data_IF_996164621651
#
_entry.id   IF_996164621651
#
_cell.length_a   1.000
_cell.length_b   1.000
_cell.length_c   1.000
_cell.angle_alpha   90.00
_cell.angle_beta   90.00
_cell.angle_gamma   90.00
#
_symmetry.space_group_name_H-M   'P 1'
#
loop_
_entity.id
_entity.type
_entity.pdbx_description
1 polymer ?
#
# COMPACT_ATOMS: atom_id res chain seq x y z
N UNK A 1 -8.03 -11.29 -5.91
CA UNK A 1 -8.19 -10.85 -7.03
C UNK A 1 -8.93 -11.77 -8.64
N UNK A 2 -10.29 -12.21 -8.32
CA UNK A 2 -11.09 -13.15 -9.09
C UNK A 2 -12.18 -12.38 -10.07
N UNK A 3 -12.60 -11.21 -9.56
CA UNK A 3 -12.90 -10.89 -10.78
C UNK A 3 -11.95 -10.16 -11.78
N UNK A 4 -11.35 -11.39 -13.03
CA UNK A 4 -10.53 -11.19 -13.89
C UNK A 4 -11.50 -10.73 -15.04
N UNK A 5 -10.60 -9.04 -16.11
CA UNK A 5 -10.82 -8.73 -16.67
C UNK A 5 -11.37 -10.12 -17.61
N UNK A 6 -12.82 -10.37 -17.60
CA UNK A 6 -13.56 -11.13 -18.54
C UNK A 6 -14.05 -10.78 -19.51
N UNK A 7 -13.42 -11.58 -20.72
CA UNK A 7 -13.41 -10.48 -22.21
C UNK A 7 -11.80 -10.24 -22.63
N UNK A 8 -10.27 -10.54 -22.09
CA UNK A 8 -9.55 -10.53 -22.44
C UNK A 8 -8.74 -11.95 -23.01
N UNK A 9 -8.54 -12.17 -24.37
CA UNK A 9 -7.67 -12.98 -24.56
C UNK A 9 -6.40 -13.52 -23.93
N UNK A 10 -5.83 -13.16 -23.22
CA UNK A 10 -4.69 -13.24 -22.79
C UNK A 10 -4.21 -11.71 -21.76
N UNK A 11 -4.50 -12.43 -20.57
CA UNK A 11 -3.90 -11.82 -19.60
C UNK A 11 -2.33 -12.66 -18.83
N UNK A 12 -1.71 -11.57 -19.01
CA UNK A 12 -0.12 -12.24 -18.47
C UNK A 12 -0.16 -11.71 -17.37
N UNK A 13 0.41 -12.72 -16.18
CA UNK A 13 1.07 -11.82 -14.69
C UNK A 13 2.52 -12.50 -14.92
N UNK A 14 3.09 -11.53 -14.38
CA UNK A 14 4.53 -11.64 -13.69
C UNK A 14 4.65 -11.29 -12.28
N UNK A 15 5.95 -12.33 -11.90
CA UNK A 15 5.78 -12.06 -10.70
C UNK A 15 7.02 -12.34 -10.58
N UNK A 16 8.14 -12.24 -9.71
CA UNK A 16 9.74 -12.58 -8.68
C UNK A 16 9.63 -14.01 -7.99
N UNK A 17 8.27 -13.90 -7.36
CA UNK A 17 7.21 -14.86 -6.26
C UNK A 17 8.59 -14.84 -5.15
N UNK A 18 8.98 -13.51 -4.42
CA UNK A 18 9.70 -12.98 -3.23
C UNK A 18 9.25 -14.24 -2.77
N UNK A 19 10.15 -14.76 -1.45
CA UNK A 19 10.53 -15.98 -0.42
C UNK A 19 9.67 -15.19 0.56
N UNK A 20 10.04 -13.21 0.83
CA UNK A 20 9.33 -12.88 1.92
C UNK A 20 8.07 -12.72 1.89
N UNK A 21 7.46 -12.74 0.59
CA UNK A 21 6.47 -12.57 0.23
C UNK A 21 5.16 -14.21 0.04
N UNK A 22 5.73 -15.00 -0.65
CA UNK A 22 5.41 -16.33 -0.89
C UNK A 22 5.68 -17.23 -0.21
N UNK A 23 6.35 -17.40 1.08
CA UNK A 23 7.67 -18.58 1.70
C UNK A 23 8.23 -18.88 0.42
N UNK A 24 9.03 -20.20 1.33
CA UNK A 24 9.70 -21.05 0.76
C UNK A 24 8.77 -22.22 -0.47
N UNK A 25 9.31 -22.17 -1.49
CA UNK A 25 9.16 -23.20 -2.71
C UNK A 25 7.60 -22.41 -3.29
N UNK A 26 7.32 -20.97 -3.45
CA UNK A 26 6.39 -20.56 -3.94
C UNK A 26 5.27 -20.74 -4.93
N UNK A 27 5.97 -21.79 -5.99
CA UNK A 27 5.39 -22.20 -7.06
C UNK A 27 4.78 -23.14 -6.49
N UNK A 28 5.02 -24.07 -5.41
CA UNK A 28 4.29 -24.92 -4.58
C UNK A 28 3.69 -25.13 -3.58
N UNK A 29 3.95 -23.63 -2.64
CA UNK A 29 3.06 -23.40 -1.58
C UNK A 29 2.24 -22.16 -1.76
N UNK A 30 2.70 -21.43 -2.53
CA UNK A 30 1.99 -20.16 -2.30
C UNK A 30 0.56 -19.95 -2.90
N UNK A 31 -0.59 -20.17 -1.89
CA UNK A 31 -1.78 -20.13 -2.54
C UNK A 31 -2.41 -18.71 -3.28
N UNK A 32 -1.65 -18.11 -3.19
CA UNK A 32 -2.11 -17.15 -4.44
C UNK A 32 -1.45 -16.99 -5.93
N UNK A 33 -0.28 -17.68 -5.67
CA UNK A 33 0.30 -18.45 -7.38
C UNK A 33 -0.94 -19.69 -7.54
N UNK A 34 -0.85 -20.72 -7.01
CA UNK A 34 -1.80 -21.58 -6.72
C UNK A 34 -3.25 -21.51 -7.83
N UNK A 35 -4.00 -20.00 -7.12
CA UNK A 35 -5.64 -19.84 -7.64
C UNK A 35 -5.04 -18.95 -8.80
N UNK A 36 -4.33 -18.79 -9.10
CA UNK A 36 -4.43 -18.29 -10.70
C UNK A 36 -3.23 -18.95 -11.45
N UNK A 37 -2.49 -19.86 -11.31
CA UNK A 37 -1.71 -20.50 -12.54
C UNK A 37 -2.23 -20.55 -13.10
N UNK A 38 -3.36 -21.54 -13.62
CA UNK A 38 -4.13 -22.08 -14.49
C UNK A 38 -5.45 -20.91 -15.05
N UNK A 39 -5.20 -19.74 -14.92
CA UNK A 39 -6.26 -18.36 -15.12
C UNK A 39 -5.39 -17.55 -15.76
N UNK A 40 -3.89 -17.58 -16.05
CA UNK A 40 -3.11 -16.59 -16.80
C UNK A 40 -2.12 -17.04 -17.41
N UNK A 41 -1.76 -16.41 -18.18
CA UNK A 41 0.11 -16.68 -18.47
C UNK A 41 1.06 -16.30 -17.65
N UNK A 42 1.21 -17.19 -16.85
CA UNK A 42 2.36 -16.78 -15.76
C UNK A 42 3.62 -16.90 -16.24
N UNK A 43 4.23 -15.32 -16.18
CA UNK A 43 5.74 -15.22 -16.27
C UNK A 43 6.17 -15.14 -14.82
N UNK A 44 7.65 -15.76 -14.80
CA UNK A 44 8.47 -15.95 -13.19
C UNK A 44 9.34 -14.72 -13.93
N UNK A 45 9.88 -13.65 -13.24
CA UNK A 45 10.57 -12.79 -13.43
C UNK A 45 10.76 -11.34 -13.42
N UNK A 46 11.74 -10.63 -13.32
CA UNK A 46 11.71 -9.55 -12.39
C UNK A 46 11.51 -8.33 -13.30
N UNK A 47 11.01 -7.47 -12.76
CA UNK A 47 10.89 -6.26 -13.33
C UNK A 47 12.51 -5.53 -13.92
N UNK A 48 13.24 -5.85 -13.14
CA UNK A 48 14.56 -5.57 -13.12
C UNK A 48 15.62 -5.97 -14.50
N UNK A 49 14.82 -7.03 -14.75
CA UNK A 49 15.56 -7.52 -16.21
C UNK A 49 14.41 -6.89 -17.85
N UNK A 50 15.29 -6.43 -18.43
CA UNK A 50 14.55 -6.08 -19.86
C UNK A 50 14.25 -7.33 -20.61
N UNK A 51 14.68 -8.70 -20.08
CA UNK A 51 14.46 -9.65 -21.32
C UNK A 51 12.63 -10.22 -20.67
N UNK A 52 12.38 -10.57 -19.07
CA UNK A 52 11.36 -10.39 -18.87
C UNK A 52 10.45 -9.96 -18.89
N UNK A 53 10.83 -7.95 -19.22
CA UNK A 53 9.68 -7.05 -19.72
C UNK A 53 9.68 -7.35 -21.58
N UNK A 54 10.08 -7.72 -22.10
CA UNK A 54 10.08 -7.95 -23.23
C UNK A 54 9.02 -8.93 -23.47
N UNK A 55 9.50 -10.24 -22.70
CA UNK A 55 8.49 -10.92 -22.70
C UNK A 55 6.93 -10.97 -22.02
N UNK A 56 6.82 -10.07 -21.31
CA UNK A 56 5.43 -9.65 -20.78
C UNK A 56 4.78 -8.57 -21.64
N UNK A 57 5.31 -8.04 -22.29
CA UNK A 57 4.34 -6.84 -22.72
C UNK A 57 3.87 -7.19 -24.17
N UNK A 58 4.63 -8.21 -24.89
CA UNK A 58 4.15 -8.91 -25.88
C UNK A 58 3.07 -8.96 -26.37
N UNK A 59 2.17 -8.59 -27.13
CA UNK A 59 0.98 -8.44 -27.45
C UNK A 59 -0.19 -7.99 -26.87
N UNK A 60 0.50 -7.42 -25.74
CA UNK A 60 -0.01 -6.20 -24.17
C UNK A 60 -1.15 -5.26 -24.61
N UNK A 61 -2.00 -4.57 -24.27
CA UNK A 61 -2.62 -3.11 -24.86
C UNK A 61 -2.99 -3.04 -23.53
N UNK A 62 -2.55 -2.94 -22.33
CA UNK A 62 -2.54 -2.42 -20.84
C UNK A 62 -1.65 -2.74 -19.91
N UNK A 63 -0.69 -2.11 -19.22
CA UNK A 63 -0.15 -2.48 -18.16
C UNK A 63 -0.59 -2.19 -16.78
N UNK A 64 -0.90 -3.20 -15.76
CA UNK A 64 -0.80 -2.71 -14.59
C UNK A 64 0.66 -2.64 -13.54
N UNK A 65 1.11 -1.91 -13.55
CA UNK A 65 2.38 -1.92 -12.53
C UNK A 65 1.97 -1.84 -11.36
N UNK A 66 2.01 -3.10 -10.84
CA UNK A 66 1.51 -3.25 -9.26
C UNK A 66 3.18 -3.60 -8.62
N UNK A 67 4.20 -4.28 -9.41
CA UNK A 67 5.20 -4.73 -8.94
C UNK A 67 6.15 -3.51 -8.12
N UNK A 68 6.61 -3.95 -6.48
CA UNK A 68 7.59 -2.80 -5.91
C UNK A 68 7.60 -3.85 -4.89
N UNK A 69 9.18 -3.70 -4.34
CA UNK A 69 9.66 -3.39 -2.91
C UNK A 69 8.41 -2.67 -1.97
N UNK A 70 7.58 -3.03 -0.82
CA UNK A 70 7.32 -2.06 0.02
C UNK A 70 7.49 -2.47 1.54
N UNK A 71 6.98 -1.73 2.13
CA UNK A 71 7.02 -1.50 3.71
C UNK A 71 7.93 -0.24 3.71
N UNK A 72 7.91 0.87 4.69
CA UNK A 72 8.14 2.14 5.05
C UNK A 72 9.54 1.88 5.89
N UNK A 73 9.31 1.24 6.88
CA UNK A 73 10.48 0.51 7.97
C UNK A 73 11.50 -0.15 7.21
N UNK A 74 11.23 -1.29 6.60
CA UNK A 74 12.27 -1.73 5.85
C UNK A 74 13.07 -1.23 4.44
N UNK A 75 12.41 0.19 4.08
CA UNK A 75 13.14 0.94 2.87
C UNK A 75 13.90 2.08 3.11
N UNK A 76 14.18 1.99 5.02
CA UNK A 76 14.89 2.90 5.64
C UNK A 76 16.13 2.13 5.30
N UNK A 77 16.32 1.08 5.71
CA UNK A 77 17.74 0.36 5.54
C UNK A 77 18.16 -0.32 4.43
N UNK A 78 17.02 -0.98 3.35
CA UNK A 78 17.31 -1.71 2.20
C UNK A 78 17.29 -0.77 0.96
N UNK A 79 17.76 0.38 1.05
CA UNK A 79 17.86 1.57 0.30
C UNK A 79 17.87 1.18 -1.54
N UNK A 80 19.05 0.59 -1.79
CA UNK A 80 19.00 -0.10 -2.94
C UNK A 80 18.35 -1.13 -3.48
N UNK A 81 17.93 -2.30 -2.91
CA UNK A 81 16.38 -2.93 -3.44
C UNK A 81 15.76 -1.87 -3.78
N UNK A 82 15.44 -1.18 -2.75
CA UNK A 82 13.63 -0.29 -2.87
C UNK A 82 13.76 0.44 -4.41
N UNK A 83 15.13 1.29 -4.53
CA UNK A 83 15.70 1.96 -5.48
C UNK A 83 15.59 0.72 -6.56
N UNK A 84 16.20 0.67 -6.92
CA UNK A 84 16.21 -0.76 -8.42
C UNK A 84 14.86 -1.51 -8.38
N UNK A 85 14.39 -2.03 -7.30
CA UNK A 85 13.17 -2.60 -8.12
C UNK A 85 11.92 -1.68 -8.66
N UNK A 86 11.65 -0.25 -7.48
CA UNK A 86 10.38 0.07 -7.88
C UNK A 86 10.95 0.98 -8.95
N UNK A 87 12.15 2.14 -8.71
CA UNK A 87 12.41 2.97 -9.38
C UNK A 87 12.92 2.54 -11.01
N UNK A 88 14.20 1.96 -10.47
CA UNK A 88 14.81 1.06 -11.74
C UNK A 88 14.12 0.28 -12.70
N UNK A 89 12.86 -0.88 -11.78
CA UNK A 89 12.47 -1.34 -12.32
C UNK A 89 11.20 -0.56 -13.40
N UNK A 90 10.50 0.47 -13.38
CA UNK A 90 9.48 1.17 -13.49
C UNK A 90 10.19 2.03 -15.22
N UNK A 91 11.27 2.67 -14.65
CA UNK A 91 12.43 3.37 -15.47
C UNK A 91 12.71 2.30 -16.84
N UNK A 92 12.78 1.07 -16.13
CA UNK A 92 13.31 0.19 -17.70
C UNK A 92 11.89 0.00 -18.29
N UNK A 93 10.61 -0.47 -17.35
CA UNK A 93 9.65 -0.58 -18.58
C UNK A 93 8.96 0.74 -19.43
N UNK A 94 9.29 1.79 -19.20
CA UNK A 94 9.45 2.83 -19.75
C UNK A 94 10.57 3.27 -21.07
N UNK A 95 11.48 2.77 -20.47
CA UNK A 95 12.77 3.20 -21.76
C UNK A 95 11.89 1.84 -22.88
N UNK A 96 11.63 0.54 -22.52
CA UNK A 96 11.65 -0.76 -23.56
C UNK A 96 10.03 0.02 -24.16
N UNK A 97 8.90 0.59 -23.27
CA UNK A 97 7.60 0.91 -24.09
C UNK A 97 8.11 2.36 -25.18
N UNK A 98 9.53 3.33 -24.56
CA UNK A 98 9.51 4.13 -25.37
C UNK A 98 10.62 3.88 -26.85
N UNK A 99 11.73 3.02 -26.84
CA UNK A 99 12.15 2.50 -27.78
C UNK A 99 11.86 0.90 -28.80
N UNK A 100 11.01 0.58 -28.32
CA UNK A 100 10.57 -1.28 -28.87
C UNK A 100 9.54 -1.08 -29.37
N UNK A 101 9.04 -2.01 -30.10
CA UNK A 101 7.75 -2.26 -30.80
C UNK A 101 7.06 -2.80 -29.74
N UNK A 102 5.58 -2.73 -29.41
CA UNK A 102 4.55 -2.99 -28.85
C UNK A 102 3.21 -2.72 -28.88
N UNK A 103 2.34 -2.81 -28.41
CA UNK A 103 0.47 -2.41 -28.37
C UNK A 103 0.21 -1.73 -27.57
N UNK A 104 1.13 -1.33 -26.39
CA UNK A 104 0.19 -0.85 -25.41
C UNK A 104 0.18 0.52 -25.68
N UNK A 105 -1.28 0.87 -24.96
CA UNK A 105 -2.04 1.99 -25.17
C UNK A 105 -2.51 2.49 -23.70
N UNK A 106 -2.20 2.27 -22.83
CA UNK A 106 -2.52 2.62 -21.63
C UNK A 106 -1.41 2.32 -20.06
N UNK A 107 -0.62 2.81 -19.25
CA UNK A 107 -0.40 2.24 -18.08
C UNK A 107 -0.92 2.70 -16.69
N UNK A 108 -1.24 1.93 -16.06
CA UNK A 108 -1.69 2.20 -14.56
C UNK A 108 -0.22 1.90 -13.45
N UNK A 109 -0.22 2.75 -12.95
CA UNK A 109 0.97 2.84 -11.84
C UNK A 109 0.63 2.87 -10.16
N UNK A 110 0.61 1.61 -9.69
CA UNK A 110 0.38 1.39 -8.02
C UNK A 110 1.40 2.79 -7.52
N UNK A 111 0.84 3.76 -7.44
CA UNK A 111 1.40 4.70 -6.14
C UNK A 111 0.74 4.15 -4.91
N UNK A 112 1.24 5.31 -3.60
CA UNK A 112 0.70 5.01 -2.21
C UNK A 112 0.47 6.36 -1.84
N UNK A 113 -0.53 6.16 -0.52
CA UNK A 113 -0.53 7.53 0.28
C UNK A 113 0.73 7.24 1.15
N UNK A 114 1.75 7.10 0.87
CA UNK A 114 2.90 7.39 1.82
C UNK A 114 3.94 7.95 1.30
N UNK A 115 3.39 8.78 -0.46
CA UNK A 115 4.18 9.47 -0.73
C UNK A 115 3.30 11.50 -0.01
N UNK A 116 2.61 11.42 0.51
CA UNK A 116 1.96 12.42 1.18
C UNK A 116 2.82 12.56 2.57
N UNK A 117 3.50 11.97 2.97
CA UNK A 117 3.84 11.86 4.51
C UNK A 117 2.95 12.14 5.89
N UNK A 118 2.73 12.75 6.22
CA UNK A 118 1.80 13.15 8.01
C UNK A 118 0.30 13.76 6.97
N UNK A 119 0.45 13.71 5.51
CA UNK A 119 -0.96 14.17 5.07
C UNK A 119 -1.16 15.72 5.08
N UNK A 120 -2.39 15.96 5.16
CA UNK A 120 -3.12 17.42 5.20
C UNK A 120 -3.96 17.53 6.53
N UNK A 121 -3.69 18.72 7.46
CA UNK A 121 -4.18 19.42 8.45
C UNK A 121 -5.04 20.89 8.32
N UNK A 122 -6.19 21.29 8.75
CA UNK A 122 -6.64 22.46 8.86
C UNK A 122 -6.30 23.31 10.49
N UNK A 123 -5.54 24.57 9.90
CA UNK A 123 -5.24 25.27 11.15
C UNK A 123 -6.23 26.36 11.64
N UNK A 124 -7.10 26.15 12.46
CA UNK A 124 -7.85 27.18 12.86
C UNK A 124 -7.27 28.29 13.35
N UNK A 125 -6.65 28.40 13.33
CA UNK A 125 -5.67 29.63 14.35
C UNK A 125 -4.81 30.61 12.95
N UNK A 126 -4.61 29.57 11.93
CA UNK A 126 -4.29 30.46 11.09
C UNK A 126 -4.94 30.40 9.47
N UNK A 127 -5.84 29.82 10.03
CA UNK A 127 -7.76 29.93 8.94
C UNK A 127 -7.13 29.24 7.75
N UNK A 128 -6.10 27.98 7.73
CA UNK A 128 -5.55 27.67 6.59
C UNK A 128 -5.16 26.23 6.49
N UNK A 129 -5.52 25.18 5.11
CA UNK A 129 -4.49 24.05 5.53
C UNK A 129 -3.59 24.29 5.27
N UNK A 130 -2.32 23.26 6.29
CA UNK A 130 -1.15 23.18 6.42
C UNK A 130 -0.62 21.57 6.38
N UNK A 131 0.55 21.44 5.97
CA UNK A 131 1.37 20.16 5.73
C UNK A 131 2.29 20.43 7.13
N UNK A 132 1.92 19.48 7.98
CA UNK A 132 3.63 18.97 8.94
C UNK A 132 4.25 18.22 8.57
N UNK A 133 5.62 18.87 9.40
CA UNK A 133 6.87 18.05 8.52
C UNK A 133 6.45 16.80 9.63
N UNK A 134 7.98 16.08 9.84
CA UNK A 134 8.00 14.59 10.26
C UNK A 134 8.08 14.85 11.86
N UNK A 135 7.40 13.80 12.31
CA UNK A 135 8.02 14.35 14.22
C UNK A 135 8.52 13.88 14.44
N UNK A 136 9.23 14.81 15.63
CA UNK A 136 10.59 15.10 16.36
C UNK A 136 10.28 13.76 17.29
N UNK A 137 11.69 13.06 17.19
CA UNK A 137 12.09 12.09 17.86
C UNK A 137 11.87 12.67 20.30
N UNK A 138 11.91 14.04 19.93
CA UNK A 138 12.49 14.89 20.94
C UNK A 138 10.80 14.88 21.16
N UNK A 139 10.25 14.80 20.87
CA UNK A 139 8.52 15.17 21.68
C UNK A 139 8.02 13.64 21.93
N UNK A 140 8.18 12.91 20.32
CA UNK A 140 7.42 11.53 20.71
C UNK A 140 8.13 10.61 21.84
N UNK A 141 9.36 11.36 22.66
CA UNK A 141 9.94 10.16 23.48
C UNK A 141 9.17 10.92 24.64
N UNK A 142 8.58 11.97 24.82
CA UNK A 142 7.42 12.76 26.02
C UNK A 142 6.43 12.40 26.04
N UNK A 143 6.25 11.13 25.10
CA UNK A 143 4.38 11.25 24.52
C UNK A 143 4.10 12.21 24.12
N UNK A 144 4.56 12.89 23.13
CA UNK A 144 4.02 14.00 22.37
C UNK A 144 3.49 13.74 21.27
N UNK A 145 2.97 13.10 20.54
CA UNK A 145 2.72 12.17 19.47
C UNK A 145 2.16 13.04 18.39
N UNK A 146 1.33 14.13 18.74
CA UNK A 146 0.58 14.57 17.52
C UNK A 146 1.22 15.91 17.16
N UNK A 147 0.86 15.84 15.56
CA UNK A 147 1.52 16.50 14.61
C UNK A 147 1.47 18.09 14.78
N UNK A 148 2.46 18.79 14.76
CA UNK A 148 2.61 20.40 15.14
C UNK A 148 2.62 20.94 13.95
N UNK A 149 2.73 22.35 13.72
CA UNK A 149 3.18 23.22 12.62
C UNK A 149 3.26 24.67 13.25
N UNK A 150 4.18 25.37 12.98
CA UNK A 150 4.97 26.89 13.31
C UNK A 150 3.94 27.69 13.57
N UNK A 151 3.08 28.52 14.64
CA UNK A 151 2.44 29.12 15.06
C UNK A 151 0.57 28.52 14.47
N UNK A 152 0.43 27.38 14.85
CA UNK A 152 -0.92 26.83 14.07
C UNK A 152 -1.53 26.52 14.96
N UNK A 153 -0.79 26.45 16.36
CA UNK A 153 -1.96 26.09 17.36
C UNK A 153 -2.32 25.12 17.33
N UNK A 154 -3.34 23.85 17.93
CA UNK A 154 -3.98 22.40 17.57
C UNK A 154 -4.43 22.53 16.62
N UNK A 155 -3.98 21.49 15.69
CA UNK A 155 -4.02 20.96 14.08
C UNK A 155 -5.43 20.09 13.92
N UNK A 156 -6.31 20.22 13.37
CA UNK A 156 -7.56 19.53 12.57
C UNK A 156 -6.84 18.72 11.87
N UNK A 157 -7.06 17.50 11.92
CA UNK A 157 -7.10 16.40 10.71
C UNK A 157 -7.89 16.41 9.74
N UNK A 158 -7.92 16.64 8.22
CA UNK A 158 -8.64 16.61 7.31
C UNK A 158 -8.39 15.35 6.04
N UNK A 159 -9.18 15.26 5.27
CA UNK A 159 -8.87 14.35 4.09
C UNK A 159 -7.81 15.14 3.11
N UNK A 160 -7.00 13.81 3.20
CA UNK A 160 -5.77 14.56 1.88
C UNK A 160 -6.58 14.27 0.46
N UNK A 161 -6.11 15.35 -0.30
CA UNK A 161 -6.83 15.55 -1.47
C UNK A 161 -5.45 14.92 -2.19
N UNK A 162 -5.60 14.93 -3.95
CA UNK A 162 -4.82 14.16 -4.40
C UNK A 162 -3.85 15.61 -5.25
N UNK A 163 -4.07 16.63 -4.90
CA UNK A 163 -3.59 18.58 -5.02
C UNK A 163 -2.79 18.61 -3.62
N UNK A 164 -2.60 17.35 -2.50
CA UNK A 164 -1.83 17.68 -1.36
C UNK A 164 -0.61 17.97 -1.65
N UNK A 165 0.36 18.58 -0.86
CA UNK A 165 1.94 18.59 -0.86
C UNK A 165 2.38 16.86 -0.78
N UNK A 166 3.00 16.97 -1.74
CA UNK A 166 3.39 15.81 -1.73
C UNK A 166 5.35 15.78 -0.91
N UNK A 167 5.46 15.22 0.33
CA UNK A 167 6.47 15.18 1.20
C UNK A 167 6.59 14.00 1.95
N UNK A 168 7.17 12.65 1.20
CA UNK A 168 7.26 11.41 1.64
C UNK A 168 8.21 11.50 2.76
N UNK A 169 8.03 10.80 4.13
CA UNK A 169 8.76 10.66 5.45
C UNK A 169 9.90 9.62 5.14
N UNK A 170 9.76 8.60 3.96
CA UNK A 170 10.40 6.92 3.66
C UNK A 170 11.11 6.91 2.39
N UNK A 171 11.98 6.15 2.13
CA UNK A 171 12.67 5.28 1.00
C UNK A 171 11.28 5.51 -0.33
N UNK A 172 10.17 4.32 0.63
CA UNK A 172 9.61 3.91 0.03
C UNK A 172 8.40 4.80 -0.27
N UNK A 173 7.95 5.77 0.09
CA UNK A 173 7.50 6.73 -0.28
C UNK A 173 8.05 7.39 -1.33
N UNK A 174 9.20 7.99 -1.60
CA UNK A 174 9.78 8.51 -2.37
C UNK A 174 9.68 7.31 -3.81
N UNK A 175 10.15 6.50 -3.82
CA UNK A 175 10.43 5.73 -4.84
C UNK A 175 8.71 5.35 -5.46
N UNK A 176 7.53 5.57 -4.51
CA UNK A 176 6.65 5.19 -5.06
C UNK A 176 5.48 6.97 -5.80
N UNK A 177 6.56 7.73 -5.28
CA UNK A 177 6.40 9.49 -6.14
C UNK A 177 7.11 9.32 -7.18
N UNK A 178 8.50 8.97 -7.00
CA UNK A 178 8.97 8.66 -8.91
C UNK A 178 8.49 7.58 -9.73
N UNK A 179 8.20 6.39 -9.45
CA UNK A 179 7.27 6.11 -10.08
C UNK A 179 5.96 6.59 -11.15
N UNK A 180 4.76 7.25 -10.45
CA UNK A 180 3.82 8.24 -11.07
C UNK A 180 4.43 9.46 -11.90
N UNK A 181 6.11 9.80 -10.99
CA UNK A 181 5.87 11.12 -11.85
C UNK A 181 6.72 10.89 -13.28
N UNK A 182 7.32 9.25 -13.22
CA UNK A 182 7.57 9.05 -14.17
C UNK A 182 6.94 9.01 -15.58
N UNK A 183 5.89 7.90 -15.03
CA UNK A 183 4.67 7.57 -16.01
C UNK A 183 3.88 8.85 -16.51
N UNK A 184 3.77 9.52 -15.50
CA UNK A 184 3.15 10.80 -15.95
C UNK A 184 3.78 11.59 -16.97
N UNK A 185 4.51 11.58 -16.85
CA UNK A 185 5.98 12.52 -18.10
C UNK A 185 6.14 11.66 -19.46
N UNK A 186 6.66 10.15 -19.06
CA UNK A 186 6.82 9.60 -20.23
C UNK A 186 5.68 9.13 -20.83
N UNK A 187 4.73 8.70 -20.56
CA UNK A 187 3.49 8.10 -21.22
C UNK A 187 3.10 8.86 -22.31
N UNK A 188 2.00 9.72 -22.02
CA UNK A 188 1.70 10.92 -22.60
C UNK A 188 2.89 11.31 -23.86
N UNK A 189 4.35 11.44 -23.98
CA UNK A 189 4.95 11.69 -25.20
C UNK A 189 5.38 10.98 -25.42
N UNK A 190 4.94 9.53 -25.73
CA UNK A 190 4.96 8.99 -26.43
C UNK A 190 3.35 8.07 -26.77
N UNK A 191 2.28 8.83 -26.67
CA UNK A 191 1.13 8.52 -26.98
C UNK A 191 0.63 7.64 -26.35
N UNK A 192 0.89 7.48 -24.76
CA UNK A 192 0.29 6.40 -23.98
C UNK A 192 -0.47 6.93 -22.82
N UNK A 193 -1.61 6.57 -22.66
CA UNK A 193 -2.28 7.01 -21.12
C UNK A 193 -1.68 6.66 -20.07
N UNK A 194 -1.26 7.19 -18.86
CA UNK A 194 -1.14 7.01 -18.05
C UNK A 194 -1.85 7.50 -16.45
N UNK A 195 -2.29 6.60 -15.80
CA UNK A 195 -2.93 6.47 -14.42
C UNK A 195 -2.16 6.19 -13.53
N UNK A 196 -2.53 6.85 -12.34
CA UNK A 196 -1.75 6.45 -10.85
C UNK A 196 -3.19 6.03 -10.15
N UNK A 197 -2.53 5.09 -8.87
CA UNK A 197 -3.44 5.19 -7.99
C UNK A 197 -2.34 5.17 -6.48
N UNK A 198 -2.98 6.33 -5.65
CA UNK A 198 -2.31 6.43 -4.31
C UNK A 198 -3.00 5.77 -3.35
N UNK A 199 -2.71 4.31 -3.29
CA UNK A 199 -3.49 3.03 -2.66
C UNK A 199 -3.42 3.48 -1.18
N UNK A 200 -4.60 3.72 -0.34
CA UNK A 200 -4.74 4.02 0.71
C UNK A 200 -4.35 2.22 1.81
N UNK A 201 -4.46 2.19 2.94
CA UNK A 201 -4.10 0.96 3.54
C UNK A 201 -5.51 -0.37 2.82
N UNK A 202 -4.94 -0.84 2.00
CA UNK A 202 -5.57 -2.27 1.39
C UNK A 202 -5.21 -3.43 2.29
N UNK A 203 -5.99 -4.34 2.33
CA UNK A 203 -6.18 -5.27 3.08
C UNK A 203 -7.13 -6.43 2.37
N UNK A 204 -7.06 -7.41 3.06
CA UNK A 204 -7.87 -8.40 2.38
C UNK A 204 -7.44 -10.15 2.05
N UNK A 205 -8.03 -10.91 1.66
CA UNK A 205 -7.66 -12.53 1.34
C UNK A 205 -6.86 -12.31 0.67
N UNK A 206 -5.67 -13.20 0.72
CA UNK A 206 -4.66 -13.62 0.15
C UNK A 206 -3.18 -12.08 0.62
N UNK A 207 -3.61 -11.87 1.76
CA UNK A 207 -2.54 -10.99 2.15
C UNK A 207 -1.39 -11.40 2.60
N UNK A 208 0.12 -11.83 2.51
CA UNK A 208 0.71 -12.45 3.13
C UNK A 208 0.61 -12.28 4.75
N UNK A 209 0.53 -13.36 5.95
CA UNK A 209 0.90 -13.39 7.01
C UNK A 209 1.89 -13.71 7.43
N UNK A 210 2.61 -13.53 6.86
CA UNK A 210 4.19 -14.16 7.19
C UNK A 210 5.01 -13.40 7.41
N UNK A 211 4.28 -12.34 6.45
CA UNK A 211 5.58 -10.95 6.60
C UNK A 211 5.32 -9.81 7.10
N UNK A 212 6.32 -9.71 8.25
CA UNK A 212 6.04 -8.90 9.84
C UNK A 212 6.72 -7.34 9.49
N UNK A 213 6.38 -7.01 8.53
CA UNK A 213 7.12 -5.94 7.38
C UNK A 213 6.12 -4.88 6.91
N UNK A 214 4.80 -5.51 7.04
CA UNK A 214 3.58 -4.98 5.97
C UNK A 214 2.55 -5.43 6.62
N UNK A 215 1.39 -4.83 6.59
CA UNK A 215 -0.10 -4.88 7.31
C UNK A 215 -0.41 -5.34 8.18
N UNK A 216 -0.35 -4.08 9.07
CA UNK A 216 -0.99 -4.32 10.29
C UNK A 216 -2.04 -5.45 11.00
N UNK A 217 -3.27 -5.98 9.88
CA UNK A 217 -4.10 -6.91 9.92
C UNK A 217 -3.20 -7.61 9.96
N UNK A 218 -2.69 -8.20 9.00
CA UNK A 218 -1.64 -9.65 9.27
C UNK A 218 -1.39 -10.03 9.96
N UNK A 219 -0.14 -9.03 10.81
CA UNK A 219 0.39 -8.97 11.74
C UNK A 219 -0.33 -9.02 13.14
N UNK A 220 -1.67 -8.27 12.76
CA UNK A 220 -2.15 -8.30 14.04
C UNK A 220 -3.19 -9.75 14.27
N UNK A 221 -3.41 -10.27 13.43
CA UNK A 221 -4.31 -11.57 13.07
C UNK A 221 -3.43 -12.41 13.35
N UNK A 222 -2.24 -12.60 12.99
CA UNK A 222 -0.98 -13.86 13.37
C UNK A 222 -0.66 -14.30 14.58
N UNK A 223 -0.78 -12.42 15.59
CA UNK A 223 -0.75 -12.64 17.04
C UNK A 223 -1.89 -13.17 17.78
N UNK A 224 -3.29 -12.77 17.15
CA UNK A 224 -4.19 -13.55 17.68
C UNK A 224 -4.29 -14.50 17.36
N UNK A 225 -4.01 -15.46 16.27
CA UNK A 225 -3.94 -16.76 15.83
C UNK A 225 -3.19 -17.76 17.01
N UNK A 226 -2.32 -16.85 17.20
CA UNK A 226 -0.99 -17.51 18.41
C UNK A 226 -1.59 -17.09 19.94
N UNK A 227 -2.38 -16.37 20.30
CA UNK A 227 -2.94 -16.57 21.72
C UNK A 227 -1.92 -15.47 21.95
N UNK A 228 -1.14 -14.46 21.20
CA UNK A 228 0.16 -13.63 21.90
C UNK A 228 -0.77 -12.20 21.75
N UNK A 229 0.54 -11.19 22.72
CA UNK A 229 -0.46 -9.86 22.97
C UNK A 229 -0.37 -8.78 21.76
N UNK A 230 -1.23 -8.03 21.92
CA UNK A 230 -1.22 -7.05 20.57
C UNK A 230 -0.33 -6.12 21.42
N UNK A 231 0.78 -5.57 21.01
CA UNK A 231 1.28 -4.08 21.30
C UNK A 231 1.22 -3.08 20.51
N UNK A 232 0.40 -2.40 21.11
CA UNK A 232 0.09 -0.98 19.98
C UNK A 232 0.94 0.39 20.34
N UNK A 233 1.77 0.97 19.39
CA UNK A 233 2.45 1.85 19.29
C UNK A 233 1.68 2.78 20.36
N UNK A 234 3.11 4.15 20.41
CA UNK A 234 1.93 5.54 20.82
C UNK A 234 1.39 5.42 21.39
N UNK A 235 0.35 6.22 21.87
CA UNK A 235 -1.24 6.11 22.69
C UNK A 235 -2.28 4.93 21.70
N UNK A 236 -2.15 4.83 20.50
CA UNK A 236 -2.96 3.46 19.78
C UNK A 236 -4.34 4.45 19.03
N UNK A 237 -3.60 5.69 19.17
CA UNK A 237 -4.62 7.39 18.33
C UNK A 237 -4.22 7.16 16.90
N UNK A 238 -3.33 6.88 16.41
CA UNK A 238 -2.72 6.55 15.27
C UNK A 238 -3.73 6.20 14.13
N UNK A 239 -4.19 6.96 12.84
CA UNK A 239 -4.94 6.35 12.03
C UNK A 239 -4.65 6.27 10.66
N UNK A 240 -5.42 5.45 10.22
CA UNK A 240 -5.41 5.24 8.39
C UNK A 240 -6.87 5.37 7.77
N UNK A 241 -6.42 5.25 6.35
CA UNK A 241 -7.70 4.68 5.25
C UNK A 241 -7.45 3.43 4.93
N UNK A 242 -8.75 2.37 5.58
CA UNK A 242 -8.60 1.59 4.96
C UNK A 242 -9.25 0.70 4.45
N UNK A 243 -9.00 0.07 3.37
CA UNK A 243 -9.71 0.08 2.21
C UNK A 243 -9.95 -1.77 1.64
N UNK A 244 -10.90 -2.35 1.57
CA UNK A 244 -10.79 -3.86 1.22
C UNK A 244 -10.34 -4.13 -0.55
N UNK A 245 -10.02 -4.99 -0.79
CA UNK A 245 -8.98 -5.34 -1.75
C UNK A 245 -10.20 -5.16 -3.09
N UNK A 246 -11.50 -5.93 -2.86
CA UNK A 246 -12.46 -5.89 -4.06
C UNK A 246 -12.57 -4.36 -4.43
N UNK A 247 -12.82 -3.56 -3.64
CA UNK A 247 -12.91 -1.81 -3.80
C UNK A 247 -11.57 -1.56 -4.70
N UNK A 248 -10.37 -1.87 -4.03
CA UNK A 248 -8.90 -1.72 -5.20
C UNK A 248 -8.96 -2.49 -6.34
N UNK A 249 -9.62 -3.58 -6.87
CA UNK A 249 -9.66 -4.14 -7.92
C UNK A 249 -11.08 -3.65 -8.34
N UNK A 250 -12.25 -3.16 -8.48
CA UNK A 250 -13.04 -2.35 -8.81
C UNK A 250 -12.40 -1.23 -9.31
N UNK A 251 -11.85 0.23 -8.46
CA UNK A 251 -11.34 0.63 -9.09
C UNK A 251 -10.06 0.83 -10.11
N UNK A 252 -9.35 -0.41 -9.88
CA UNK A 252 -8.56 -0.69 -10.93
C UNK A 252 -8.82 -0.90 -12.28
N UNK A 253 -10.03 -1.57 -12.39
CA UNK A 253 -10.80 -2.16 -13.24
C UNK A 253 -11.63 -0.91 -14.00
N UNK A 254 -12.26 0.19 -13.05
CA UNK A 254 -12.26 1.69 -14.29
C UNK A 254 -11.32 2.21 -14.48
N UNK A 255 -10.22 2.34 -13.87
CA UNK A 255 -9.15 3.01 -14.84
C UNK A 255 -8.75 2.30 -16.04
N UNK A 256 -8.87 0.85 -16.34
CA UNK A 256 -8.81 0.43 -17.46
C UNK A 256 -9.60 0.88 -18.57
N UNK A 257 -10.73 0.92 -17.79
CA UNK A 257 -11.87 1.04 -19.06
C UNK A 257 -12.40 2.44 -19.11
N UNK A 258 -12.20 3.52 -18.10
CA UNK A 258 -12.63 4.63 -18.44
C UNK A 258 -11.90 5.52 -19.00
N UNK A 259 -11.87 6.45 -19.93
CA UNK A 259 -11.30 7.30 -21.02
C UNK A 259 -10.58 8.37 -20.23
N UNK A 260 -11.45 8.72 -19.15
CA UNK A 260 -11.54 10.38 -18.61
C UNK A 260 -9.96 10.21 -17.36
N UNK A 261 -9.91 8.90 -17.11
CA UNK A 261 -9.40 8.39 -16.23
C UNK A 261 -8.09 9.18 -16.94
N UNK A 262 -7.70 8.94 -18.49
CA UNK A 262 -5.59 8.98 -18.53
C UNK A 262 -5.58 10.59 -18.06
N UNK A 263 -4.27 10.75 -17.73
CA UNK A 263 -3.49 11.22 -17.16
C UNK A 263 -3.73 11.87 -15.65
N UNK A 264 -4.53 11.54 -14.85
CA UNK A 264 -4.68 11.38 -13.74
C UNK A 264 -4.09 10.58 -12.37
N UNK A 265 -3.80 11.04 -11.48
CA UNK A 265 -3.85 10.17 -10.01
C UNK A 265 -5.19 10.76 -8.95
N UNK A 266 -5.37 9.30 -8.48
CA UNK A 266 -6.31 9.07 -8.03
C UNK A 266 -6.19 8.66 -6.47
N UNK A 267 -6.45 9.01 -5.23
CA UNK A 267 -6.61 8.44 -4.03
C UNK A 267 -7.50 7.27 -4.10
N UNK A 268 -7.55 6.19 -3.85
CA UNK A 268 -8.32 4.75 -3.39
C UNK A 268 -8.29 4.30 -2.06
N UNK A 269 -9.10 4.51 -1.49
CA UNK A 269 -9.63 4.54 0.02
C UNK A 269 -11.11 4.48 -0.19
N UNK A 270 -11.35 4.75 1.58
CA UNK A 270 -12.60 4.66 1.87
C UNK A 270 -13.04 6.28 1.78
N UNK A 271 -12.02 7.13 2.45
CA UNK A 271 -12.71 8.27 2.92
C UNK A 271 -13.14 8.22 4.71
N UNK A 272 -12.67 6.85 5.17
CA UNK A 272 -13.08 7.04 6.51
C UNK A 272 -11.82 6.58 7.07
N UNK A 273 -11.35 7.69 8.61
CA UNK A 273 -10.28 7.56 9.27
C UNK A 273 -10.43 6.42 10.01
N UNK A 274 -9.94 5.16 10.98
CA UNK A 274 -9.61 4.36 11.50
C UNK A 274 -8.41 4.07 12.41
N UNK A 275 -8.96 4.31 13.92
CA UNK A 275 -7.56 4.28 14.57
C UNK A 275 -7.53 2.56 15.15
N UNK A 276 -5.80 2.53 15.31
CA UNK A 276 -5.49 1.27 15.44
C UNK A 276 -5.84 0.59 16.26
N UNK A 277 -6.57 1.28 17.46
CA UNK A 277 -6.84 0.27 18.89
C UNK A 277 -8.08 -0.03 18.03
N UNK A 278 -9.04 0.55 17.20
CA UNK A 278 -10.52 0.12 16.69
C UNK A 278 -9.97 -0.92 15.59
N UNK A 279 -9.04 -1.11 15.34
CA UNK A 279 -8.67 -2.24 14.01
C UNK A 279 -8.35 -3.57 15.69
N UNK A 280 -7.69 -3.32 15.92
CA UNK A 280 -7.31 -4.42 17.03
C UNK A 280 -8.63 -5.16 17.76
N UNK A 281 -9.61 -4.08 18.25
CA UNK A 281 -10.60 -4.41 19.01
C UNK A 281 -11.21 -5.11 18.12
N UNK A 282 -11.29 -4.72 16.61
CA UNK A 282 -12.42 -5.48 15.59
C UNK A 282 -11.96 -6.71 15.24
N UNK A 283 -10.75 -6.79 15.13
CA UNK A 283 -10.04 -8.69 14.67
C UNK A 283 -10.03 -9.45 16.17
N UNK A 284 -10.05 -8.82 17.31
CA UNK A 284 -10.77 -9.85 18.35
C UNK A 284 -12.05 -10.27 18.74
N UNK A 285 -13.05 -9.12 18.15
CA UNK A 285 -13.96 -9.50 18.09
C UNK A 285 -14.44 -10.42 17.08
N UNK A 286 -14.24 -10.34 15.47
CA UNK A 286 -14.62 -10.53 14.60
C UNK A 286 -13.69 -12.61 14.81
N UNK A 287 -12.50 -12.80 15.18
CA UNK A 287 -11.74 -14.22 15.86
C UNK A 287 -12.63 -14.58 17.01
N UNK A 288 -13.51 -13.94 17.50
CA UNK A 288 -14.20 -14.26 18.82
C UNK A 288 -12.55 -14.87 19.57
N UNK A 289 -11.82 -13.93 19.96
CA UNK A 289 -10.79 -14.12 20.60
C UNK A 289 -10.49 -13.02 20.98
N UNK A 290 -9.93 -13.35 22.44
CA UNK A 290 -9.44 -12.20 23.62
C UNK A 290 -8.12 -12.54 23.70
N UNK A 291 -7.41 -11.48 23.33
CA UNK A 291 -5.56 -11.77 24.20
C UNK A 291 -5.49 -10.47 24.49
N UNK A 292 -4.52 -10.36 25.55
CA UNK A 292 -4.17 -8.28 26.55
C UNK A 292 -3.87 -7.41 24.90
N UNK A 293 -4.21 -6.46 25.10
CA UNK A 293 -3.95 -5.25 24.51
C UNK A 293 -3.52 -4.52 25.31
N UNK A 294 -2.13 -4.22 25.22
CA UNK A 294 -1.30 -3.19 25.31
C UNK A 294 -0.88 -2.41 24.88
N UNK A 295 -0.75 -0.49 25.44
CA UNK A 295 -0.63 0.28 24.75
C UNK A 295 1.14 0.49 25.05
N UNK A 296 2.01 1.03 24.21
CA UNK A 296 3.78 0.72 25.08
C UNK A 296 4.22 2.00 24.59
N UNK A 297 3.64 3.04 24.72
CA UNK A 297 4.22 4.44 24.13
C UNK A 297 5.41 4.09 23.30
N UNK A 298 5.80 3.19 23.01
CA UNK A 298 6.99 3.04 21.87
C UNK A 298 6.80 3.66 20.70
N UNK A 299 7.35 3.95 19.67
CA UNK A 299 7.10 4.37 17.98
C UNK A 299 8.19 3.79 17.17
N UNK A 300 8.11 4.39 16.30
CA UNK A 300 8.25 4.30 14.70
C UNK A 300 9.32 5.27 13.90
N UNK A 301 10.27 5.43 13.89
CA UNK A 301 11.10 6.61 13.32
C UNK A 301 10.27 6.93 11.68
N UNK A 302 9.92 7.19 11.34
CA UNK A 302 9.31 7.85 10.08
C UNK A 302 7.93 7.41 10.12
N UNK A 303 7.39 6.91 11.07
CA UNK A 303 6.11 6.27 11.05
C UNK A 303 5.07 7.62 10.77
N UNK A 304 4.00 7.83 10.00
CA UNK A 304 2.90 8.89 10.19
C UNK A 304 2.16 8.98 11.74
N UNK A 305 1.15 10.03 11.57
CA UNK A 305 0.51 10.28 12.77
C UNK A 305 -0.84 9.49 12.51
N UNK A 306 -1.66 10.25 11.08
CA UNK A 306 -2.12 10.28 10.76
C UNK A 306 -3.21 10.31 9.24
N UNK A 307 -3.27 9.37 8.36
CA UNK A 307 -4.02 9.73 7.12
C UNK A 307 -5.31 8.89 6.48
N UNK A 308 -5.91 9.71 5.84
CA UNK A 308 -7.08 9.35 5.16
C UNK A 308 -7.46 9.94 3.97
N UNK A 309 -8.19 9.52 2.64
CA UNK A 309 -8.00 10.07 1.57
C UNK A 309 -9.13 11.12 1.63
N UNK A 310 -9.52 12.12 0.89
CA UNK A 310 -10.18 12.66 0.37
C UNK A 310 -10.54 11.56 -1.12
N UNK A 311 -11.66 11.16 -1.99
CA UNK A 311 -11.93 10.32 -2.85
C UNK A 311 -12.63 11.20 -3.90
N UNK A 312 -13.14 12.26 -3.65
CA UNK A 312 -13.86 13.09 -4.77
C UNK A 312 -13.36 12.95 -6.12
N UNK A 313 -12.01 12.90 -6.10
CA UNK A 313 -11.48 13.01 -7.90
C UNK A 313 -12.31 11.45 -8.56
N UNK A 314 -11.53 10.74 -7.12
CA UNK A 314 -11.97 8.92 -8.02
C UNK A 314 -13.54 8.92 -8.28
N UNK A 315 -14.33 9.21 -7.40
CA UNK A 315 -15.73 9.20 -7.72
C UNK A 315 -16.16 10.04 -8.87
N UNK A 316 -15.98 11.22 -8.83
CA UNK A 316 -16.35 12.10 -9.89
C UNK A 316 -16.11 11.64 -11.31
N UNK A 317 -15.02 11.36 -11.42
CA UNK A 317 -14.36 10.75 -12.68
C UNK A 317 -14.26 9.36 -13.32
N UNK A 318 -13.64 8.66 -12.11
CA UNK A 318 -14.20 6.92 -12.52
C UNK A 318 -15.63 6.64 -11.71
N UNK A 319 -16.80 7.07 -11.35
CA UNK A 319 -17.34 6.51 -10.46
C UNK A 319 -16.86 5.51 -9.56
N UNK A 320 -15.84 5.57 -8.68
CA UNK A 320 -15.77 4.61 -7.84
C UNK A 320 -16.59 5.06 -6.60
N UNK A 321 -17.42 4.01 -6.30
CA UNK A 321 -17.68 3.81 -4.59
C UNK A 321 -17.77 2.96 -4.04
N UNK A 322 -16.50 3.00 -2.80
CA UNK A 322 -15.96 1.54 -1.99
C UNK A 322 -17.31 1.08 -1.63
N UNK A 323 -17.55 -0.19 -1.49
CA UNK A 323 -18.78 -0.77 -1.07
C UNK A 323 -19.00 -1.71 -0.06
N UNK A 324 -17.56 -1.84 0.79
CA UNK A 324 -16.95 -2.37 1.71
C UNK A 324 -17.35 -1.74 3.32
N UNK A 325 -17.37 -2.02 4.07
CA UNK A 325 -17.51 -1.09 5.32
C UNK A 325 -15.87 -1.71 6.15
N UNK A 326 -15.50 -1.31 6.93
CA UNK A 326 -14.37 -1.74 7.89
C UNK A 326 -14.45 -2.86 8.66
N UNK A 327 -15.66 -2.74 9.05
CA UNK A 327 -16.04 -4.80 9.83
C UNK A 327 -16.54 -5.43 8.79
N UNK A 328 -17.23 -5.09 7.45
CA UNK A 328 -17.77 -6.30 6.69
C UNK A 328 -16.54 -7.05 5.92
N UNK A 329 -15.72 -5.82 5.96
CA UNK A 329 -14.12 -6.36 4.64
C UNK A 329 -13.52 -7.35 6.20
N UNK A 330 -13.16 -6.79 7.44
CA UNK A 330 -12.56 -7.54 8.46
C UNK A 330 -13.61 -8.66 8.83
N UNK A 331 -14.19 -8.53 8.56
CA UNK A 331 -15.30 -10.22 8.45
C UNK A 331 -14.66 -11.48 7.55
N UNK A 332 -14.51 -10.71 5.99
CA UNK A 332 -14.58 -11.55 5.47
C UNK A 332 -12.96 -11.75 5.05
N UNK A 333 -11.98 -11.08 5.60
CA UNK A 333 -10.94 -11.03 6.10
C UNK A 333 -10.38 -12.80 7.08
N UNK A 334 -11.14 -12.16 8.00
CA UNK A 334 -11.23 -13.09 9.19
C UNK A 334 -11.34 -14.54 8.82
N UNK A 335 -12.21 -14.51 7.90
CA UNK A 335 -12.61 -15.77 7.65
C UNK A 335 -11.70 -16.34 6.46
N UNK A 336 -11.31 -15.53 5.97
CA UNK A 336 -9.90 -16.58 4.85
C UNK A 336 -9.28 -16.42 5.78
N UNK A 337 -8.17 -15.97 6.78
CA UNK A 337 -7.42 -15.78 7.57
C UNK A 337 -7.82 -17.58 8.64
N UNK A 338 -8.90 -17.86 8.93
CA UNK A 338 -9.23 -19.02 9.15
C UNK A 338 -8.85 -20.07 8.77
N UNK A 339 -9.11 -19.89 7.23
CA UNK A 339 -8.52 -21.37 6.49
C UNK A 339 -7.28 -21.18 5.71
N UNK A 340 -6.34 -20.67 6.20
CA UNK A 340 -4.78 -20.40 6.04
C UNK A 340 -4.45 -21.23 7.62
N UNK A 341 -3.40 -22.37 7.01
CA UNK A 341 -1.76 -22.44 8.42
C UNK A 341 -1.39 -21.21 9.49
N UNK A 342 -1.79 -21.90 10.48
CA UNK A 342 -1.36 -20.34 11.27
C UNK A 342 0.62 -20.27 10.97
N UNK A 343 0.67 -18.84 10.87
CA UNK A 343 2.16 -18.70 10.74
C UNK A 343 2.60 -18.89 12.15
N UNK A 344 4.53 -18.71 11.65
CA UNK A 344 4.70 -18.30 12.85
C UNK A 344 4.73 -16.64 13.35
N UNK A 345 4.57 -16.52 13.84
CA UNK A 345 4.58 -15.11 15.08
C UNK A 345 6.05 -14.56 14.84
N UNK A 346 6.57 -13.76 13.95
CA UNK A 346 7.87 -13.04 13.26
C UNK A 346 7.81 -11.64 13.79
N UNK A 347 6.78 -11.01 14.76
CA UNK A 347 6.98 -9.83 15.20
C UNK A 347 7.85 -9.42 16.25
N UNK A 348 7.92 -9.95 17.09
CA UNK A 348 8.88 -9.61 17.97
C UNK A 348 10.94 -9.43 17.62
N UNK A 349 10.92 -10.95 17.12
CA UNK A 349 12.32 -10.48 15.66
C UNK A 349 12.34 -9.14 15.04
N UNK A 350 10.95 -8.90 14.59
CA UNK A 350 11.28 -7.95 13.38
C UNK A 350 11.46 -6.28 14.05
N UNK A 351 10.93 -6.98 15.56
CA UNK A 351 11.19 -5.12 16.74
C UNK A 351 12.85 -5.58 17.34
N UNK A 352 13.16 -6.62 16.90
CA UNK A 352 14.53 -6.32 17.48
C UNK A 352 15.29 -5.69 16.81
N UNK A 353 15.11 -6.55 15.31
CA UNK A 353 16.15 -5.78 14.36
C UNK A 353 15.88 -4.68 14.17
N UNK A 354 14.75 -3.68 14.01
CA UNK A 354 14.56 -2.42 13.75
C UNK A 354 14.68 -1.62 15.14
N UNK A 355 15.13 -2.07 16.37
CA UNK A 355 15.75 -1.61 17.68
C UNK A 355 17.08 -1.46 17.48
N UNK A 356 18.15 -2.57 16.80
CA UNK A 356 19.03 -2.78 16.02
C UNK A 356 19.60 -1.18 15.70
N UNK A 357 18.48 -1.36 14.46
CA UNK A 357 18.71 -0.19 13.01
C UNK A 357 18.42 1.02 13.71
N UNK A 358 18.13 1.07 15.38
CA UNK A 358 18.11 2.44 16.09
C UNK A 358 16.54 3.28 15.41
N UNK A 359 15.63 2.32 14.95
CA UNK A 359 14.21 2.87 14.26
C UNK A 359 13.24 3.03 15.53
N UNK A 360 13.15 1.90 15.99
CA UNK A 360 12.16 1.33 17.48
C UNK A 360 12.44 2.29 18.43
N UNK A 361 12.14 2.80 19.36
CA UNK A 361 12.21 3.54 20.56
C UNK A 361 10.96 3.38 21.36
#
# INVERSE_FOLDING_TARGET
MQRSLVGSEMCIRDSSLSEQIHGQKPEETSPLYLSIKDKVKFIKGSVTSREDWLKAIDGQEAIIHLAAETGTGQSMYEIEKYVNTNIGGTALMLDILTNAKHNVKRVIVAESRAIYGEGKYYSPLLEKDVYPKERLDENMCKGEFECTYPNAGKLQLVATTEDSKIHPSSVYGITKQVQGQLAHLVCPSIGIDAVSYRYQNVYGPGQSLSNPYTGILSIFSTRIKNGNEINIFEDGKETRDFVFIEDVVDATILGLETKEAAGHAFNIGTGVSTDVLTVANTLCEKYNIKVPISISGNYRLGDIRHNYADITLARTILGYEPKWSFSDGIGEFCKWVNTQEIQADMYDASILEMKEKGLYK
#
